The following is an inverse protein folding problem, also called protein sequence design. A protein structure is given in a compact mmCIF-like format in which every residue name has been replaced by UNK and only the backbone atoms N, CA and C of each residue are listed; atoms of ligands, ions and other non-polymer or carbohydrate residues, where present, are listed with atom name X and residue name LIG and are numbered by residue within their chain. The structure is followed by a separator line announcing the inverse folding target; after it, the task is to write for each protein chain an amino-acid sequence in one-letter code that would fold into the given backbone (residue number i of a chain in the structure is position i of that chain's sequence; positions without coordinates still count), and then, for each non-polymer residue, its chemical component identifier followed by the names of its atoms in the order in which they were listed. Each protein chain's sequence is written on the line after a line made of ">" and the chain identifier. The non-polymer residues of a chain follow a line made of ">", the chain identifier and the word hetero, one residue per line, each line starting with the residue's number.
data_IF_392097347481
#
_entry.id   IF_392097347481
#
_cell.length_a   1.000
_cell.length_b   1.000
_cell.length_c   1.000
_cell.angle_alpha   90.00
_cell.angle_beta   90.00
_cell.angle_gamma   90.00
#
_symmetry.space_group_name_H-M   'P 1'
#
loop_
_entity.id
_entity.type
_entity.pdbx_description
1 polymer ?
#
# COMPACT_ATOMS: atom_id res chain seq x y z
N UNK A 1 23.82 43.65 -10.39
CA UNK A 1 24.80 42.96 -11.28
C UNK A 1 24.67 41.71 -10.68
N UNK A 2 24.48 41.76 -9.14
CA UNK A 2 24.96 40.42 -8.24
C UNK A 2 23.94 39.23 -8.62
N UNK A 3 22.65 39.52 -9.18
CA UNK A 3 21.68 38.68 -9.33
C UNK A 3 22.12 37.59 -10.81
N UNK A 4 22.67 37.98 -11.91
CA UNK A 4 22.85 37.06 -12.69
C UNK A 4 23.89 36.66 -13.02
N UNK A 5 25.41 37.25 -11.84
CA UNK A 5 26.71 36.61 -11.65
C UNK A 5 25.86 35.08 -10.62
N UNK A 6 25.50 35.78 -9.42
CA UNK A 6 24.86 34.16 -8.73
C UNK A 6 24.19 33.15 -8.80
N UNK A 7 23.32 33.59 -9.98
CA UNK A 7 22.68 32.27 -11.11
C UNK A 7 24.01 31.74 -11.88
N UNK A 8 24.70 32.56 -12.41
CA UNK A 8 25.84 32.09 -13.50
C UNK A 8 26.43 30.67 -11.99
N UNK A 9 27.05 31.49 -11.02
CA UNK A 9 27.44 30.31 -10.28
C UNK A 9 26.66 29.44 -9.90
N UNK A 10 25.41 29.23 -9.87
CA UNK A 10 24.39 28.02 -9.64
C UNK A 10 24.30 27.47 -10.61
N UNK A 11 24.30 28.01 -11.88
CA UNK A 11 24.55 26.85 -12.82
C UNK A 11 25.85 26.36 -13.37
N UNK A 12 27.06 26.74 -13.04
CA UNK A 12 27.95 26.19 -12.74
C UNK A 12 28.13 25.00 -12.35
N UNK A 13 27.92 24.90 -10.63
CA UNK A 13 27.99 24.03 -9.66
C UNK A 13 26.54 23.78 -9.43
N UNK A 14 25.68 23.36 -10.50
CA UNK A 14 24.37 23.05 -10.54
C UNK A 14 23.94 22.05 -9.72
N UNK A 15 24.91 20.60 -9.98
CA UNK A 15 24.71 18.99 -9.12
C UNK A 15 24.75 19.75 -7.73
N UNK A 16 26.20 20.40 -7.53
CA UNK A 16 26.82 20.27 -6.34
C UNK A 16 25.97 21.19 -5.17
N UNK A 17 25.80 22.31 -5.58
CA UNK A 17 25.19 23.56 -4.87
C UNK A 17 23.43 23.80 -5.22
N UNK A 18 22.79 23.35 -5.85
CA UNK A 18 21.46 23.13 -5.76
C UNK A 18 21.12 21.92 -5.87
N UNK A 19 20.86 20.89 -6.17
CA UNK A 19 20.35 19.64 -5.69
C UNK A 19 21.28 19.79 -4.48
N UNK A 20 22.59 19.21 -4.57
CA UNK A 20 23.10 18.86 -3.22
C UNK A 20 23.01 19.74 -1.65
N UNK A 21 22.06 20.81 -1.80
CA UNK A 21 21.81 21.67 -0.94
C UNK A 21 20.13 21.27 -1.17
N UNK A 22 19.48 21.18 -1.72
CA UNK A 22 18.08 20.49 -1.51
C UNK A 22 18.16 19.21 -1.19
N UNK A 23 19.04 18.66 -1.65
CA UNK A 23 18.80 16.59 -1.01
C UNK A 23 19.38 16.67 -0.06
N UNK A 24 20.51 17.58 0.98
CA UNK A 24 20.65 17.58 2.40
C UNK A 24 19.70 18.16 3.10
N UNK A 25 19.07 19.09 2.96
CA UNK A 25 18.02 19.79 3.71
C UNK A 25 16.83 18.88 3.59
N UNK A 26 16.24 17.64 2.69
CA UNK A 26 15.06 17.20 2.65
C UNK A 26 15.17 15.58 3.06
N UNK A 27 17.20 15.49 2.82
CA UNK A 27 17.24 13.63 3.45
C UNK A 27 16.73 13.55 5.03
N UNK A 28 17.20 14.08 5.64
CA UNK A 28 16.48 13.91 6.85
C UNK A 28 14.84 13.89 6.87
N UNK A 29 14.24 14.15 6.20
CA UNK A 29 12.77 13.96 6.21
C UNK A 29 12.39 12.62 5.72
N UNK A 30 13.03 12.49 4.39
CA UNK A 30 13.02 10.74 4.38
C UNK A 30 13.39 9.90 4.62
N UNK A 31 14.71 10.02 5.95
CA UNK A 31 15.00 9.10 6.72
C UNK A 31 14.31 9.15 7.74
N UNK A 32 13.59 10.15 8.25
CA UNK A 32 12.72 10.01 9.82
C UNK A 32 11.36 8.70 8.98
N UNK A 33 10.81 9.63 8.19
CA UNK A 33 9.44 8.54 7.42
C UNK A 33 10.04 7.48 7.16
N UNK A 34 10.92 6.96 6.57
CA UNK A 34 11.19 5.85 5.99
C UNK A 34 11.43 5.15 7.81
N UNK A 35 12.47 5.51 8.23
CA UNK A 35 12.45 4.65 9.97
C UNK A 35 11.07 4.55 10.23
N UNK A 36 10.05 5.27 10.21
CA UNK A 36 8.61 5.12 10.95
C UNK A 36 7.63 4.09 10.37
N UNK A 37 7.87 4.10 8.93
CA UNK A 37 7.56 3.07 7.84
C UNK A 37 8.00 1.53 8.56
N UNK A 38 9.28 1.60 8.61
CA UNK A 38 9.99 0.17 8.64
C UNK A 38 9.78 -0.28 10.41
N UNK A 39 9.38 1.04 11.56
CA UNK A 39 8.75 0.17 12.56
C UNK A 39 7.05 -0.47 13.30
N UNK A 40 6.33 0.56 12.14
CA UNK A 40 5.33 -0.14 11.89
C UNK A 40 4.79 -1.23 11.51
N UNK A 41 5.88 -1.65 10.50
CA UNK A 41 6.27 -2.75 9.43
C UNK A 41 6.34 -3.91 10.46
N UNK A 42 7.28 -4.05 10.93
CA UNK A 42 7.71 -4.31 11.62
C UNK A 42 6.99 -5.13 12.91
N UNK A 43 6.36 -3.99 13.45
CA UNK A 43 5.20 -4.16 14.80
C UNK A 43 3.56 -5.26 13.87
N UNK A 44 3.53 -4.64 12.56
CA UNK A 44 2.69 -5.42 12.13
C UNK A 44 2.46 -6.77 11.57
N UNK A 45 4.00 -6.87 11.42
CA UNK A 45 4.02 -8.28 11.01
C UNK A 45 4.41 -9.18 12.30
N UNK A 46 4.69 -8.67 13.31
CA UNK A 46 4.85 -8.93 15.03
C UNK A 46 3.48 -9.48 15.02
N UNK A 47 2.16 -8.76 15.26
CA UNK A 47 1.53 -8.96 15.38
C UNK A 47 0.10 -9.88 14.80
N UNK A 48 0.79 -9.96 13.47
CA UNK A 48 0.45 -10.94 11.91
C UNK A 48 0.82 -12.14 12.89
N UNK A 49 1.90 -12.77 13.54
CA UNK A 49 2.50 -13.85 13.66
C UNK A 49 1.64 -14.29 14.58
N UNK A 50 1.95 -13.34 15.50
CA UNK A 50 0.47 -14.11 16.85
C UNK A 50 -0.64 -13.80 16.62
N UNK A 51 -1.32 -13.55 15.84
CA UNK A 51 -2.63 -13.84 15.69
C UNK A 51 -2.99 -15.12 15.08
N UNK A 52 -1.79 -15.24 13.90
CA UNK A 52 -1.83 -16.70 13.29
C UNK A 52 -1.52 -17.97 14.24
N UNK A 53 -0.33 -17.88 15.07
CA UNK A 53 -0.44 -18.83 16.08
C UNK A 53 -1.65 -18.74 17.31
N UNK A 54 -2.31 -17.69 17.80
CA UNK A 54 -3.60 -18.48 18.36
C UNK A 54 -4.26 -18.35 17.87
N UNK A 55 -5.20 -18.85 16.49
CA UNK A 55 -5.57 -18.92 15.25
C UNK A 55 -5.74 -20.27 15.61
N UNK A 56 -4.62 -20.81 14.97
CA UNK A 56 -4.01 -22.37 15.73
C UNK A 56 -4.24 -22.85 16.44
N UNK A 57 -3.52 -22.40 17.58
CA UNK A 57 -3.84 -22.76 18.92
C UNK A 57 -5.50 -22.90 19.52
N UNK A 58 -6.15 -22.06 19.14
CA UNK A 58 -7.79 -21.85 19.38
C UNK A 58 -8.31 -23.35 18.49
N UNK A 59 -8.29 -23.42 17.13
CA UNK A 59 -8.68 -24.63 16.71
C UNK A 59 -7.91 -25.93 16.95
N UNK A 60 -6.97 -26.15 17.25
CA UNK A 60 -6.34 -27.13 17.71
C UNK A 60 -7.14 -27.57 19.44
N UNK A 61 -7.69 -26.53 20.56
CA UNK A 61 -8.51 -26.88 21.38
C UNK A 61 -9.50 -27.21 21.78
N UNK A 62 -10.30 -27.24 20.16
CA UNK A 62 -12.14 -27.65 19.98
C UNK A 62 -11.73 -29.12 18.89
N UNK A 63 -12.20 -30.23 19.12
CA UNK A 63 -12.18 -31.54 18.68
C UNK A 63 -12.94 -31.40 17.09
N UNK A 64 -13.77 -30.32 17.33
CA UNK A 64 -14.09 -30.55 16.11
C UNK A 64 -13.82 -29.62 14.97
N UNK A 65 -12.61 -28.70 15.23
CA UNK A 65 -11.82 -28.12 14.13
C UNK A 65 -10.33 -28.43 14.64
N UNK A 66 -10.06 -29.53 14.97
CA UNK A 66 -8.48 -29.74 15.35
C UNK A 66 -8.07 -30.54 13.99
N UNK A 67 -8.91 -31.14 13.65
CA UNK A 67 -8.83 -32.18 12.40
C UNK A 67 -8.73 -31.43 11.58
N UNK A 68 -9.01 -29.86 10.91
CA UNK A 68 -9.20 -29.67 9.98
C UNK A 68 -7.67 -28.87 9.66
N UNK A 69 -6.94 -27.93 10.78
CA UNK A 69 -5.76 -27.85 10.84
C UNK A 69 -4.34 -28.97 10.83
N UNK A 70 -4.71 -30.05 11.66
CA UNK A 70 -4.05 -30.77 12.05
C UNK A 70 -4.10 -32.08 11.24
N UNK A 71 -2.93 -32.55 10.68
CA UNK A 71 -2.75 -33.82 9.61
C UNK A 71 -2.54 -34.81 10.90
N UNK A 72 -2.75 -34.52 12.49
CA UNK A 72 -2.24 -36.12 13.06
C UNK A 72 -3.48 -36.36 13.57
N UNK A 73 -4.46 -35.01 14.17
CA UNK A 73 -5.13 -35.43 14.83
C UNK A 73 -6.61 -35.74 13.82
N UNK A 74 -6.05 -35.56 12.48
CA UNK A 74 -7.46 -35.70 11.16
C UNK A 74 -7.14 -37.22 11.22
N UNK A 75 -5.68 -37.61 11.02
CA UNK A 75 -5.40 -39.03 10.84
C UNK A 75 -6.36 -39.97 12.34
N UNK A 76 -5.57 -39.28 13.50
CA UNK A 76 -6.23 -40.15 14.54
C UNK A 76 -8.01 -39.68 14.37
N UNK A 77 -8.71 -38.99 14.74
CA UNK A 77 -10.10 -39.52 14.23
C UNK A 77 -10.57 -40.02 13.19
N UNK A 78 -9.84 -40.63 12.03
CA UNK A 78 -9.97 -41.53 11.43
C UNK A 78 -10.36 -42.77 11.72
N UNK A 79 -8.69 -42.84 12.62
CA UNK A 79 -8.73 -44.30 12.89
C UNK A 79 -9.45 -45.00 14.31
N UNK A 80 -10.41 -43.74 15.02
CA UNK A 80 -11.33 -43.98 15.69
C UNK A 80 -12.91 -44.33 15.50
N UNK A 81 -12.33 -43.89 13.91
CA UNK A 81 -14.05 -44.20 13.00
C UNK A 81 -14.21 -46.01 12.75
N UNK A 82 -15.18 -46.77 13.07
CA UNK A 82 -15.30 -47.80 12.68
C UNK A 82 -15.60 -47.75 11.33
N UNK A 83 -15.76 -49.06 10.40
CA UNK A 83 -16.25 -49.54 9.26
C UNK A 83 -17.96 -49.89 9.44
N UNK A 84 -18.54 -48.91 10.18
CA UNK A 84 -20.13 -49.35 10.03
C UNK A 84 -20.68 -48.13 8.49
N UNK A 85 -21.92 -48.47 8.07
CA UNK A 85 -21.95 -47.64 6.60
C UNK A 85 -22.34 -46.31 7.27
N UNK A 86 -22.69 -46.14 8.76
CA UNK A 86 -22.65 -44.49 9.25
C UNK A 86 -20.92 -43.93 9.22
N UNK A 87 -20.21 -44.56 9.84
CA UNK A 87 -18.58 -44.38 10.16
C UNK A 87 -18.06 -44.11 8.82
N UNK A 88 -18.65 -44.06 7.45
CA UNK A 88 -18.34 -44.54 5.76
C UNK A 88 -18.62 -42.78 6.04
N UNK A 89 -19.86 -42.49 6.35
CA UNK A 89 -20.64 -41.44 5.93
C UNK A 89 -20.15 -40.13 6.64
N UNK A 90 -19.35 -40.33 8.24
CA UNK A 90 -18.81 -39.01 8.79
C UNK A 90 -17.47 -39.11 8.16
N UNK A 91 -16.33 -40.13 7.80
CA UNK A 91 -15.37 -40.52 7.19
C UNK A 91 -15.47 -39.17 5.69
N UNK A 92 -16.29 -39.16 5.42
CA UNK A 92 -16.77 -38.48 3.71
C UNK A 92 -16.68 -37.19 4.17
N UNK A 93 -17.81 -37.13 5.00
CA UNK A 93 -18.05 -35.42 5.88
C UNK A 93 -16.94 -34.92 6.26
N UNK A 94 -15.32 -35.65 7.04
CA UNK A 94 -14.53 -35.01 7.42
C UNK A 94 -13.75 -34.56 6.25
N UNK A 95 -13.40 -35.62 5.35
CA UNK A 95 -12.69 -35.24 4.28
C UNK A 95 -13.06 -33.81 3.15
N UNK A 96 -14.67 -34.02 3.13
CA UNK A 96 -15.50 -32.75 2.43
C UNK A 96 -15.03 -31.45 3.46
N UNK A 97 -15.33 -31.41 4.80
CA UNK A 97 -15.09 -30.29 5.42
C UNK A 97 -14.01 -29.59 5.64
N UNK A 98 -12.78 -30.81 5.39
CA UNK A 98 -11.51 -30.16 5.47
C UNK A 98 -11.02 -29.80 4.13
N UNK A 99 -11.80 -30.10 3.06
CA UNK A 99 -11.39 -30.13 1.26
C UNK A 99 -11.79 -28.78 1.38
N UNK A 100 -13.09 -28.05 2.35
CA UNK A 100 -13.60 -27.00 2.38
C UNK A 100 -13.16 -26.10 2.79
N UNK A 101 -12.47 -26.48 3.94
CA UNK A 101 -11.65 -25.91 4.97
C UNK A 101 -10.81 -24.50 4.19
N UNK A 102 -9.82 -26.07 3.31
CA UNK A 102 -7.88 -25.75 2.51
C UNK A 102 -8.47 -24.77 1.59
N UNK A 103 -9.75 -24.93 0.93
CA UNK A 103 -10.32 -24.29 -0.48
C UNK A 103 -10.55 -22.85 0.11
N UNK A 104 -11.47 -22.79 1.29
CA UNK A 104 -11.49 -21.10 1.76
C UNK A 104 -10.15 -20.60 1.88
N UNK A 105 -9.16 -20.91 2.90
CA UNK A 105 -8.22 -20.88 3.27
C UNK A 105 -7.03 -20.50 1.86
N UNK A 106 -7.35 -21.28 1.00
CA UNK A 106 -6.75 -21.17 -0.03
C UNK A 106 -7.12 -20.12 -0.91
N UNK A 107 -8.17 -19.43 -1.04
CA UNK A 107 -8.81 -18.34 -1.73
C UNK A 107 -8.21 -17.44 -1.08
N UNK A 108 -8.41 -16.99 0.16
CA UNK A 108 -8.05 -16.02 1.10
C UNK A 108 -7.03 -15.38 1.55
N UNK A 109 -6.52 -16.66 1.21
CA UNK A 109 -4.58 -16.52 1.03
C UNK A 109 -4.05 -15.50 -0.01
N UNK A 110 -4.40 -16.05 -1.27
CA UNK A 110 -4.75 -16.04 -3.08
C UNK A 110 -4.90 -14.49 -3.15
N UNK A 111 -6.44 -13.65 -2.39
CA UNK A 111 -6.64 -12.36 -2.39
C UNK A 111 -5.89 -11.83 -2.05
N UNK A 112 -5.33 -12.22 -0.71
CA UNK A 112 -4.53 -11.68 0.18
C UNK A 112 -3.04 -11.05 -0.50
N UNK A 113 -2.58 -12.18 -0.65
CA UNK A 113 -1.34 -12.23 -1.79
C UNK A 113 -1.23 -11.52 -3.07
N UNK A 114 -2.74 -11.26 -3.60
CA UNK A 114 -2.59 -10.34 -5.18
C UNK A 114 -3.06 -8.82 -4.42
N UNK A 115 -3.89 -8.75 -3.22
CA UNK A 115 -4.13 -7.16 -3.24
C UNK A 115 -2.30 -6.78 -2.33
N UNK A 116 -1.49 -7.65 -1.86
CA UNK A 116 -0.54 -7.18 -1.07
C UNK A 116 0.68 -7.19 -2.36
N UNK A 117 0.79 -7.55 -3.63
CA UNK A 117 1.19 -7.39 -4.32
C UNK A 117 1.02 -5.96 -5.25
N UNK A 118 -0.07 -5.76 -5.33
CA UNK A 118 -1.01 -4.64 -5.77
C UNK A 118 -0.54 -3.40 -5.25
N UNK A 119 -0.38 -3.48 -3.83
CA UNK A 119 -0.11 -2.65 -3.45
C UNK A 119 1.22 -2.00 -3.34
N UNK A 120 2.32 -3.17 -2.68
CA UNK A 120 3.58 -3.28 -3.43
C UNK A 120 3.55 -2.58 -4.91
N UNK A 121 3.18 -2.78 -5.85
CA UNK A 121 2.97 -1.75 -6.92
C UNK A 121 2.93 -1.35 -6.97
N UNK A 122 1.58 -0.34 -6.83
CA UNK A 122 1.14 0.85 -6.53
C UNK A 122 2.42 1.95 -6.42
N UNK A 123 3.19 1.70 -4.91
CA UNK A 123 4.09 2.01 -4.37
C UNK A 123 5.30 2.40 -5.40
N UNK A 124 5.68 1.22 -6.17
CA UNK A 124 6.73 0.88 -7.39
C UNK A 124 6.50 1.92 -8.52
N UNK A 125 5.40 1.81 -8.73
CA UNK A 125 4.67 3.13 -9.88
C UNK A 125 5.14 4.48 -9.46
N UNK A 126 4.62 4.75 -8.23
CA UNK A 126 4.72 6.28 -7.86
C UNK A 126 6.16 6.90 -7.22
N UNK A 127 6.81 5.39 -6.86
CA UNK A 127 8.59 6.01 -6.54
C UNK A 127 9.02 5.95 -8.02
N UNK A 128 8.53 5.18 -9.08
CA UNK A 128 9.29 5.46 -10.66
C UNK A 128 9.45 6.59 -11.14
N UNK A 129 7.78 7.06 -11.21
CA UNK A 129 7.40 8.50 -11.69
C UNK A 129 8.38 9.26 -11.51
N UNK A 130 8.26 9.49 -10.05
CA UNK A 130 9.00 10.21 -9.12
C UNK A 130 10.55 10.42 -9.00
N UNK A 131 11.13 9.47 -9.17
CA UNK A 131 12.67 9.52 -9.65
C UNK A 131 12.60 9.80 -11.36
N UNK A 132 11.73 9.78 -11.93
CA UNK A 132 11.54 9.94 -13.63
C UNK A 132 11.66 11.38 -13.83
N UNK A 133 10.45 12.15 -13.18
CA UNK A 133 10.54 13.76 -12.86
C UNK A 133 11.16 14.15 -12.23
N UNK A 134 12.60 13.73 -11.10
CA UNK A 134 13.37 14.11 -10.84
C UNK A 134 14.61 14.16 -11.30
N UNK A 135 14.77 13.77 -12.39
CA UNK A 135 15.64 13.35 -13.50
C UNK A 135 15.30 14.51 -14.42
N UNK A 136 14.40 14.45 -14.98
CA UNK A 136 13.58 15.30 -16.05
C UNK A 136 14.18 16.90 -15.16
N UNK A 137 13.70 17.14 -14.01
CA UNK A 137 13.86 18.51 -13.12
C UNK A 137 15.15 19.00 -13.28
N UNK A 138 15.70 17.55 -13.10
CA UNK A 138 17.75 18.03 -12.56
C UNK A 138 18.47 18.47 -13.97
N UNK A 139 18.05 17.53 -15.11
CA UNK A 139 18.55 17.86 -16.31
C UNK A 139 17.78 19.41 -16.79
N UNK A 140 16.81 19.57 -16.63
CA UNK A 140 16.42 20.98 -17.15
C UNK A 140 16.68 22.18 -16.22
N UNK A 141 16.79 21.93 -15.08
CA UNK A 141 17.00 22.76 -14.29
C UNK A 141 18.63 23.82 -14.84
N UNK A 142 19.52 23.85 -14.93
CA UNK A 142 20.36 24.85 -15.82
C UNK A 142 19.90 25.82 -16.95
N UNK A 143 18.91 25.12 -17.26
CA UNK A 143 17.77 26.02 -18.13
C UNK A 143 16.96 26.97 -18.03
N UNK A 144 16.25 26.78 -17.35
CA UNK A 144 15.06 27.14 -15.82
C UNK A 144 16.31 28.43 -15.13
N UNK A 145 16.96 27.92 -14.61
CA UNK A 145 17.84 28.71 -14.18
C UNK A 145 18.40 30.05 -15.19
N UNK A 146 19.04 30.02 -15.96
CA UNK A 146 19.52 30.92 -17.02
C UNK A 146 18.54 31.63 -17.86
N UNK A 147 17.16 31.02 -18.23
CA UNK A 147 15.75 32.34 -18.32
C UNK A 147 15.79 32.75 -17.33
N UNK A 148 15.81 32.57 -15.99
CA UNK A 148 15.04 33.64 -14.95
C UNK A 148 16.04 34.48 -14.56
N UNK A 149 17.34 34.74 -15.46
CA UNK A 149 18.11 35.96 -15.49
C UNK A 149 17.56 37.20 -16.39
N UNK A 150 16.70 36.41 -17.14
CA UNK A 150 16.13 37.56 -17.94
C UNK A 150 14.73 38.56 -17.29
N UNK A 151 14.39 39.70 -17.45
CA UNK A 151 13.46 40.10 -16.96
C UNK A 151 12.05 39.78 -17.58
N UNK A 152 10.88 39.72 -16.44
CA UNK A 152 9.92 39.08 -17.23
C UNK A 152 9.71 37.63 -16.55
N UNK A 153 11.06 37.06 -16.78
CA UNK A 153 11.33 35.43 -16.10
C UNK A 153 11.63 35.20 -15.19
N UNK A 154 11.96 35.77 -13.95
CA UNK A 154 12.31 35.77 -12.76
C UNK A 154 11.70 34.51 -11.30
N UNK A 155 9.93 34.34 -12.10
CA UNK A 155 9.59 33.47 -11.15
C UNK A 155 9.71 31.88 -11.78
N UNK A 156 10.27 32.15 -12.54
CA UNK A 156 10.43 30.65 -13.46
C UNK A 156 11.50 29.81 -12.49
N UNK A 157 12.78 30.30 -11.67
CA UNK A 157 13.19 29.39 -10.76
C UNK A 157 12.90 29.09 -9.37
N UNK A 158 11.83 30.19 -9.29
CA UNK A 158 11.13 29.90 -7.91
C UNK A 158 10.68 28.96 -8.47
N UNK A 159 9.34 28.75 -9.51
CA UNK A 159 8.72 27.56 -9.51
C UNK A 159 9.25 26.17 -10.00
N UNK A 160 10.16 26.45 -10.52
CA UNK A 160 11.46 25.25 -10.73
C UNK A 160 11.71 24.53 -9.34
N UNK A 161 12.33 25.25 -8.20
CA UNK A 161 12.62 24.77 -6.97
C UNK A 161 11.53 24.37 -6.22
N UNK A 162 10.58 24.88 -6.13
CA UNK A 162 8.72 24.73 -5.73
C UNK A 162 8.32 22.89 -6.12
N UNK A 163 8.59 23.16 -7.75
CA UNK A 163 8.20 21.66 -7.99
C UNK A 163 8.95 20.85 -7.99
N UNK A 164 10.38 20.89 -8.04
CA UNK A 164 11.62 20.00 -7.50
C UNK A 164 10.92 19.30 -6.26
N UNK A 165 11.28 20.18 -5.18
CA UNK A 165 10.65 20.06 -4.02
C UNK A 165 9.66 19.30 -3.73
N UNK A 166 8.20 19.83 -4.72
CA UNK A 166 6.86 18.75 -4.65
C UNK A 166 7.29 17.46 -4.81
N UNK A 167 7.91 17.30 -5.82
CA UNK A 167 7.80 15.58 -6.46
C UNK A 167 8.95 14.81 -5.82
N UNK A 168 10.41 15.61 -5.02
CA UNK A 168 11.09 15.26 -3.73
C UNK A 168 10.11 14.52 -2.37
N UNK A 169 8.83 15.18 -2.39
CA UNK A 169 8.05 15.30 -1.02
C UNK A 169 7.41 13.91 -0.92
N UNK A 170 6.96 13.61 -2.87
CA UNK A 170 6.28 12.37 -3.09
C UNK A 170 6.62 11.32 -2.06
N UNK A 171 8.36 10.89 -1.76
CA UNK A 171 8.55 9.80 -0.79
C UNK A 171 8.27 10.05 0.25
N UNK A 172 8.78 10.98 1.19
CA UNK A 172 8.26 10.82 2.39
C UNK A 172 6.25 11.10 2.74
N UNK A 173 5.67 11.50 1.85
CA UNK A 173 4.16 11.83 1.89
C UNK A 173 3.69 9.63 1.78
N UNK A 174 4.00 9.51 0.48
CA UNK A 174 4.26 7.64 0.80
C UNK A 174 4.63 7.15 1.94
N UNK A 175 5.97 7.20 2.64
CA UNK A 175 6.07 6.84 3.67
C UNK A 175 5.39 6.80 4.71
N UNK A 176 4.73 7.90 5.03
CA UNK A 176 3.86 8.58 5.93
C UNK A 176 2.11 7.65 5.41
N UNK A 177 1.80 7.78 4.40
CA UNK A 177 0.75 7.21 4.15
C UNK A 177 0.97 5.70 4.54
N UNK A 178 1.85 4.96 4.19
CA UNK A 178 1.97 3.86 4.25
C UNK A 178 1.79 2.89 5.65
N UNK A 179 2.99 4.36 6.84
CA UNK A 179 3.05 4.30 8.13
C UNK A 179 1.56 3.89 8.89
N UNK A 180 0.64 4.89 8.46
CA UNK A 180 -0.81 5.26 8.83
C UNK A 180 -1.54 3.67 8.94
N UNK A 181 -1.62 3.17 7.18
CA UNK A 181 -2.09 1.88 7.02
C UNK A 181 -1.78 0.91 7.91
N UNK A 182 -0.44 1.27 8.17
CA UNK A 182 0.54 -0.27 8.49
C UNK A 182 -0.51 -0.08 10.46
N UNK A 183 -0.53 0.78 10.41
CA UNK A 183 -0.55 1.52 11.88
C UNK A 183 -2.05 0.87 11.98
N UNK A 184 -3.00 0.93 11.20
CA UNK A 184 -4.43 1.02 11.54
C UNK A 184 -5.00 -0.46 10.74
N UNK A 185 -3.57 -1.20 10.44
CA UNK A 185 -4.08 -2.68 10.64
C UNK A 185 -3.13 -3.40 11.92
N UNK A 186 -1.83 -2.67 12.76
CA UNK A 186 -1.62 -3.03 13.71
C UNK A 186 -2.70 -3.11 15.20
N UNK A 187 -3.29 -2.09 15.20
CA UNK A 187 -4.99 -2.00 15.78
C UNK A 187 -5.75 -2.93 15.36
N UNK A 188 -6.18 -3.51 13.95
CA UNK A 188 -7.43 -4.43 13.78
C UNK A 188 -6.21 -5.71 14.11
N UNK A 189 -5.22 -5.90 14.08
CA UNK A 189 -4.67 -7.53 14.62
C UNK A 189 -4.73 -7.38 16.11
N UNK A 190 -4.54 -6.41 17.18
CA UNK A 190 -4.84 -6.14 18.20
C UNK A 190 -5.70 -6.39 19.09
N UNK A 191 -6.97 -5.84 18.32
CA UNK A 191 -8.16 -5.97 18.68
C UNK A 191 -8.97 -7.15 18.20
N UNK A 192 -8.17 -7.87 17.31
CA UNK A 192 -8.46 -9.26 16.73
C UNK A 192 -7.97 -10.63 17.81
N UNK A 193 -6.68 -10.25 18.32
CA UNK A 193 -6.31 -10.78 19.05
C UNK A 193 -6.07 -10.74 20.81
N UNK A 194 -7.43 -9.68 20.91
CA UNK A 194 -7.98 -9.45 22.69
C UNK A 194 -9.17 -10.31 22.52
N UNK A 195 -10.09 -10.03 20.73
CA UNK A 195 -11.24 -10.76 20.94
C UNK A 195 -11.12 -12.01 21.52
N UNK A 196 -10.21 -12.73 20.54
CA UNK A 196 -9.86 -14.59 20.57
C UNK A 196 -9.14 -14.81 21.97
N UNK A 197 -8.52 -13.91 22.71
CA UNK A 197 -8.00 -14.32 24.61
C UNK A 197 -9.44 -13.94 25.25
N UNK A 198 -10.23 -13.39 25.01
CA UNK A 198 -11.59 -13.02 25.62
C UNK A 198 -12.39 -13.87 25.50
N UNK A 199 -12.80 -15.11 24.04
CA UNK A 199 -13.57 -15.78 23.77
C UNK A 199 -13.28 -16.76 22.51
N UNK A 200 -12.37 -17.86 23.01
CA UNK A 200 -11.22 -18.67 22.18
C UNK A 200 -12.48 -19.66 21.21
N UNK A 201 -13.95 -19.23 20.94
CA UNK A 201 -14.76 -19.38 19.74
C UNK A 201 -14.95 -18.46 19.05
N UNK A 202 -14.39 -17.77 19.22
CA UNK A 202 -14.75 -16.53 18.13
C UNK A 202 -14.09 -16.89 17.06
N UNK A 203 -15.38 -16.63 16.07
CA UNK A 203 -14.86 -16.94 14.58
C UNK A 203 -14.69 -15.70 14.05
N UNK A 204 -13.40 -15.78 13.30
CA UNK A 204 -12.20 -14.45 12.68
C UNK A 204 -13.02 -14.14 11.09
N UNK A 205 -14.10 -14.83 10.57
CA UNK A 205 -14.67 -14.91 9.38
C UNK A 205 -14.99 -13.44 9.16
N UNK A 206 -15.54 -12.32 9.53
CA UNK A 206 -15.44 -11.20 9.56
C UNK A 206 -14.19 -10.16 9.28
N UNK A 207 -13.31 -10.41 10.32
CA UNK A 207 -11.51 -9.46 10.38
C UNK A 207 -11.24 -9.39 8.57
N UNK A 208 -11.02 -10.67 7.89
CA UNK A 208 -10.15 -11.11 6.79
C UNK A 208 -10.77 -9.67 5.95
N UNK A 209 -12.34 -9.42 5.55
CA UNK A 209 -13.17 -8.92 5.09
C UNK A 209 -12.50 -7.02 5.21
N UNK A 210 -12.35 -6.60 6.53
CA UNK A 210 -12.02 -5.84 6.57
C UNK A 210 -10.70 -5.25 6.48
N UNK A 211 -9.49 -6.12 6.46
CA UNK A 211 -8.65 -6.15 5.78
C UNK A 211 -8.20 -6.22 4.14
N UNK A 212 -8.98 -7.00 3.27
CA UNK A 212 -9.06 -6.79 2.19
C UNK A 212 -9.75 -5.14 1.53
N UNK A 213 -10.48 -4.39 2.45
CA UNK A 213 -10.89 -3.30 2.33
C UNK A 213 -9.80 -1.99 2.38
N UNK A 214 -9.37 -2.40 3.76
CA UNK A 214 -8.02 -1.41 3.63
C UNK A 214 -6.89 -1.43 2.50
N UNK A 215 -6.56 -2.57 2.15
CA UNK A 215 -5.70 -2.99 1.08
C UNK A 215 -6.37 -2.06 -0.31
N UNK A 216 -7.31 -2.21 -0.29
CA UNK A 216 -8.01 -1.21 -1.63
C UNK A 216 -7.85 -0.11 -1.43
N UNK A 217 -8.49 0.69 -0.37
CA UNK A 217 -8.38 2.01 0.26
C UNK A 217 -6.59 2.28 0.22
N UNK A 218 -5.71 1.46 0.57
CA UNK A 218 -4.36 2.06 0.65
C UNK A 218 -3.95 1.88 -1.20
N UNK A 219 -3.90 0.63 -2.05
CA UNK A 219 -4.56 0.69 -3.67
C UNK A 219 -3.90 2.32 -4.02
N UNK A 220 -5.51 2.86 -3.86
CA UNK A 220 -5.96 4.04 -3.99
C UNK A 220 -5.52 5.18 -3.89
N UNK A 221 -5.19 5.03 -2.42
CA UNK A 221 -4.65 6.31 -2.01
C UNK A 221 -3.39 6.78 -2.28
N UNK A 222 -2.23 5.95 -2.78
CA UNK A 222 -1.05 5.78 -3.31
C UNK A 222 -1.25 7.00 -4.60
N UNK A 223 -2.07 6.75 -5.34
CA UNK A 223 -2.53 7.67 -6.50
C UNK A 223 -2.92 8.53 -5.98
N UNK A 224 -3.24 9.65 -4.46
CA UNK A 224 -3.77 10.67 -4.54
C UNK A 224 -1.96 11.48 -3.73
N UNK A 225 -0.83 10.69 -3.95
CA UNK A 225 0.19 11.04 -3.41
C UNK A 225 0.91 12.55 -3.67
N UNK A 226 0.87 12.80 -5.03
CA UNK A 226 1.13 13.92 -5.72
C UNK A 226 0.03 14.98 -5.83
N UNK A 227 -0.97 14.83 -5.23
CA UNK A 227 -1.73 15.86 -5.13
C UNK A 227 -1.69 16.34 -3.59
N UNK A 228 -1.32 15.31 -2.60
CA UNK A 228 -0.86 15.65 -1.31
C UNK A 228 0.13 16.48 -1.53
N UNK A 229 1.18 15.87 -1.65
CA UNK A 229 2.67 16.65 -2.19
C UNK A 229 2.40 17.87 -2.35
N UNK A 230 1.69 18.07 -3.45
CA UNK A 230 1.13 19.47 -3.62
C UNK A 230 0.89 20.52 -2.98
N UNK A 231 0.14 19.84 -2.03
CA UNK A 231 -0.67 20.81 -0.98
C UNK A 231 0.14 21.52 -0.52
N UNK A 232 1.19 21.23 0.28
CA UNK A 232 2.64 21.77 1.14
C UNK A 232 2.91 22.64 0.35
N UNK A 233 3.40 22.74 -0.97
CA UNK A 233 3.78 23.59 -1.72
C UNK A 233 2.68 24.91 -2.40
N UNK A 234 2.10 24.36 -2.29
CA UNK A 234 0.69 25.20 -2.75
C UNK A 234 0.16 26.36 -1.29
N UNK A 235 0.35 25.79 -0.19
CA UNK A 235 0.17 26.61 1.37
C UNK A 235 1.01 28.03 1.23
N UNK A 236 2.40 27.54 0.51
CA UNK A 236 3.29 29.11 -0.11
C UNK A 236 2.68 29.95 -0.97
N UNK A 237 1.61 29.66 -1.62
CA UNK A 237 0.62 30.72 -2.36
C UNK A 237 1.08 30.65 -3.75
N UNK A 238 1.86 29.74 -3.65
CA UNK A 238 1.58 29.25 -6.06
C UNK A 238 0.79 28.08 -6.49
N UNK A 239 -0.77 28.35 -5.82
CA UNK A 239 -1.63 27.32 -6.58
C UNK A 239 -1.78 27.30 -7.98
N UNK A 240 -1.16 27.92 -9.02
CA UNK A 240 -1.67 27.68 -10.24
C UNK A 240 -1.02 26.56 -10.88
N UNK A 241 0.36 26.49 -10.78
CA UNK A 241 1.36 25.58 -11.36
C UNK A 241 1.22 23.65 -10.82
N UNK A 242 0.74 23.18 -9.53
CA UNK A 242 0.24 22.28 -9.28
C UNK A 242 -0.68 21.10 -9.78
N UNK A 243 -1.50 22.24 -10.69
CA UNK A 243 -2.90 21.45 -10.98
C UNK A 243 -2.68 20.61 -12.34
N UNK A 244 -1.60 21.01 -13.43
CA UNK A 244 -0.90 20.27 -14.25
C UNK A 244 -0.48 18.92 -14.00
N UNK A 245 0.48 18.92 -13.19
CA UNK A 245 0.94 17.30 -12.38
C UNK A 245 -0.21 16.71 -12.15
N UNK A 246 -0.90 17.28 -11.01
CA UNK A 246 -1.81 16.25 -10.21
C UNK A 246 -3.27 16.02 -11.98
N UNK A 247 -3.48 16.57 -12.42
CA UNK A 247 -3.97 15.92 -13.42
C UNK A 247 -3.42 14.94 -14.66
N UNK A 248 -2.50 14.75 -14.50
CA UNK A 248 -1.34 13.70 -14.88
C UNK A 248 -1.18 12.49 -14.52
N UNK A 249 -0.83 12.19 -12.73
CA UNK A 249 -1.32 11.19 -12.18
C UNK A 249 -3.09 10.99 -11.61
N UNK A 250 -3.62 11.91 -11.92
CA UNK A 250 -5.11 11.25 -11.78
C UNK A 250 -5.49 10.89 -12.97
N UNK A 251 -4.94 11.01 -14.42
CA UNK A 251 -5.34 10.72 -15.55
C UNK A 251 -5.54 9.07 -14.97
N UNK A 252 -3.34 8.66 -14.79
CA UNK A 252 -2.72 7.39 -14.88
C UNK A 252 -4.02 6.47 -13.30
N UNK A 253 -4.35 6.65 -12.45
CA UNK A 253 -5.28 6.62 -11.80
C UNK A 253 -6.84 5.97 -12.02
N UNK A 254 -6.89 6.79 -12.90
CA UNK A 254 -8.24 7.06 -13.14
C UNK A 254 -8.48 5.75 -14.57
N UNK A 255 -7.12 5.49 -15.13
CA UNK A 255 -6.93 4.34 -15.96
C UNK A 255 -6.90 3.16 -15.31
N UNK A 256 -6.70 3.07 -14.21
CA UNK A 256 -6.10 1.96 -13.33
C UNK A 256 -7.61 1.48 -12.71
N UNK A 257 -8.23 2.56 -11.98
CA UNK A 257 -9.55 2.45 -11.76
C UNK A 257 -10.73 2.21 -12.61
N UNK A 258 -10.99 2.86 -13.86
CA UNK A 258 -11.93 2.20 -15.03
C UNK A 258 -11.27 0.88 -16.40
N UNK A 259 -10.34 0.31 -15.99
CA UNK A 259 -9.56 -1.22 -15.87
C UNK A 259 -10.41 -1.95 -14.77
N UNK A 260 -10.12 -1.95 -13.85
CA UNK A 260 -10.83 -2.41 -12.65
C UNK A 260 -12.49 -1.96 -12.46
N UNK A 261 -12.68 -1.30 -12.78
CA UNK A 261 -14.14 -1.17 -12.49
C UNK A 261 -14.79 -1.64 -14.12
N UNK A 262 -14.42 -1.87 -15.23
CA UNK A 262 -15.01 -2.29 -16.45
C UNK A 262 -14.86 -4.10 -16.47
N UNK A 263 -13.78 -4.64 -15.58
CA UNK A 263 -14.18 -5.59 -15.38
C UNK A 263 -14.75 -5.99 -14.79
N UNK A 264 -15.07 -5.78 -13.34
CA UNK A 264 -15.97 -5.82 -12.10
C UNK A 264 -17.59 -5.77 -13.09
N UNK A 265 -18.06 -4.64 -13.72
CA UNK A 265 -19.12 -4.14 -14.37
C UNK A 265 -19.26 -5.32 -15.24
N UNK A 266 -18.40 -6.04 -16.03
CA UNK A 266 -18.85 -7.27 -17.34
C UNK A 266 -19.06 -8.36 -16.69
N UNK A 267 -18.60 -8.40 -15.71
CA UNK A 267 -18.86 -9.57 -14.56
C UNK A 267 -19.89 -9.64 -13.87
N UNK A 268 -20.48 -8.62 -13.32
CA UNK A 268 -21.83 -8.81 -12.76
C UNK A 268 -22.98 -8.65 -13.51
N UNK A 269 -22.84 -8.10 -14.82
CA UNK A 269 -23.49 -7.75 -16.23
C UNK A 269 -24.11 -9.43 -16.64
N UNK A 270 -23.20 -10.29 -16.61
CA UNK A 270 -23.30 -11.75 -16.80
C UNK A 270 -23.74 -12.06 -16.03
N UNK A 271 -23.65 -12.47 -14.67
CA UNK A 271 -24.03 -13.28 -13.97
C UNK A 271 -25.77 -12.79 -13.39
N UNK A 272 -26.23 -11.31 -13.93
CA UNK A 272 -26.95 -10.73 -14.00
C UNK A 272 -28.22 -12.20 -15.52
N UNK A 273 -27.44 -11.91 -16.16
CA UNK A 273 -28.47 -12.25 -17.56
C UNK A 273 -28.68 -13.92 -17.43
N UNK A 274 -27.37 -14.61 -16.42
CA UNK A 274 -27.68 -16.10 -16.52
C UNK A 274 -29.12 -16.55 -15.09
N UNK A 275 -29.77 -15.68 -14.41
CA UNK A 275 -30.49 -15.83 -13.54
C UNK A 275 -31.65 -15.10 -13.89
N UNK A 276 -31.64 -15.15 -15.09
CA UNK A 276 -33.14 -14.66 -15.78
C UNK A 276 -33.51 -15.93 -17.46
#
# INVERSE_FOLDING_TARGET
>A
MLRPFAIGLCIMFFPTVVLGTINSIMSPVVQGTAKMLEAETLDMNRYREQKDKLEYEAMMRNPETAYLVSNEEFDKQLDELGWSPGDMVTMAGMYIERGMYNMKKGIRDFFREILELMFQAAALVIDTIRTFFLVVLAILGPIAFAISVWDGFQSTLTQWICRYIQVYLWLPVSDMFSTILAKIQVLMLQSDIERMQADPNFSLDSSDGVYIVFMIIGIIGYFTIPTVAGWIIQAGGMGSYGRNVNQTAGKAGGFAGSVAGATAGNVLGRAGKLLK
#
